data_IF_556896084939
#
_entry.id   IF_556896084939
#
_cell.length_a   1.000
_cell.length_b   1.000
_cell.length_c   1.000
_cell.angle_alpha   90.00
_cell.angle_beta   90.00
_cell.angle_gamma   90.00
#
_symmetry.space_group_name_H-M   'P 1'
#
loop_
_entity.id
_entity.type
_entity.pdbx_description
1 polymer ?
#
# COMPACT_ATOMS: atom_id res chain seq x y z
N UNK A 1 23.17 16.50 10.02
CA UNK A 1 24.06 15.61 9.44
C UNK A 1 22.99 14.57 8.73
N UNK A 2 21.63 14.77 9.15
CA UNK A 2 20.88 13.03 8.66
C UNK A 2 19.58 13.93 7.51
N UNK A 3 19.76 14.92 7.09
CA UNK A 3 19.35 14.77 6.18
C UNK A 3 19.95 14.61 4.41
N UNK A 4 21.14 15.29 4.30
CA UNK A 4 22.19 14.56 3.25
C UNK A 4 22.27 13.31 3.14
N UNK A 5 22.12 12.06 3.54
CA UNK A 5 22.38 10.84 3.37
C UNK A 5 20.17 10.36 2.78
N UNK A 6 19.15 11.02 3.08
CA UNK A 6 18.30 11.15 2.56
C UNK A 6 18.24 11.85 1.16
N UNK A 7 18.80 11.96 0.41
CA UNK A 7 19.19 13.03 -0.85
C UNK A 7 19.74 11.71 -1.74
N UNK A 8 19.80 10.99 -1.55
CA UNK A 8 21.23 9.87 -2.21
C UNK A 8 20.37 9.55 -3.58
N UNK A 9 20.19 10.39 -4.35
CA UNK A 9 19.80 9.92 -5.86
C UNK A 9 18.63 10.15 -6.24
N UNK A 10 17.50 10.68 -5.61
CA UNK A 10 15.83 10.75 -5.57
C UNK A 10 16.30 12.03 -6.50
N UNK A 11 15.32 12.44 -7.23
CA UNK A 11 14.75 13.54 -8.14
C UNK A 11 15.00 14.52 -6.88
N UNK A 12 14.88 15.95 -6.56
CA UNK A 12 14.86 16.39 -5.53
C UNK A 12 13.13 16.97 -5.52
N UNK A 13 12.67 17.21 -7.14
CA UNK A 13 11.32 17.50 -6.85
C UNK A 13 10.66 16.09 -6.40
N UNK A 14 10.77 14.77 -6.54
CA UNK A 14 10.62 13.23 -5.47
C UNK A 14 10.83 13.69 -3.81
N UNK A 15 11.16 14.39 -3.20
CA UNK A 15 11.40 14.88 -1.77
C UNK A 15 10.82 16.34 -1.39
N UNK A 16 10.56 16.86 -2.21
CA UNK A 16 10.36 18.39 -1.80
C UNK A 16 9.22 18.81 -2.51
N UNK A 17 8.39 18.19 -3.35
CA UNK A 17 7.51 18.43 -4.33
C UNK A 17 5.82 17.95 -4.19
N UNK A 18 5.20 18.10 -4.86
CA UNK A 18 3.74 18.04 -5.10
C UNK A 18 3.71 17.17 -6.58
N UNK A 19 3.24 15.70 -6.36
CA UNK A 19 2.46 15.02 -7.56
C UNK A 19 0.93 14.65 -7.39
N UNK A 20 1.06 14.38 -8.79
CA UNK A 20 -0.45 13.78 -9.47
C UNK A 20 0.00 12.39 -9.55
N UNK A 21 -1.15 11.81 -9.17
CA UNK A 21 -1.75 10.75 -9.43
C UNK A 21 -2.83 10.32 -10.33
N UNK A 22 -2.87 9.57 -11.80
CA UNK A 22 -3.33 9.56 -12.55
C UNK A 22 -3.32 8.29 -13.15
N UNK A 23 -4.69 7.91 -13.23
CA UNK A 23 -5.18 6.49 -14.05
C UNK A 23 -4.93 7.10 -15.44
N UNK A 24 -4.63 6.23 -16.08
CA UNK A 24 -4.33 6.17 -17.93
C UNK A 24 -5.58 4.87 -17.89
N UNK A 25 -6.92 5.99 -18.40
CA UNK A 25 -7.50 4.89 -19.60
C UNK A 25 -6.74 5.14 -20.98
N UNK A 26 -6.12 4.42 -21.55
CA UNK A 26 -5.14 5.06 -22.97
C UNK A 26 -6.25 4.90 -24.00
N UNK A 27 -5.36 6.32 -24.41
CA UNK A 27 -5.85 6.06 -25.98
C UNK A 27 -4.56 4.97 -26.47
N UNK A 28 -5.52 4.16 -27.70
CA UNK A 28 -4.59 3.20 -28.31
C UNK A 28 -3.26 3.11 -28.64
N UNK A 29 -2.68 4.40 -28.99
CA UNK A 29 -1.79 5.01 -29.97
C UNK A 29 -0.70 4.60 -28.22
N UNK A 30 -0.30 4.80 -27.08
CA UNK A 30 0.64 4.62 -26.69
C UNK A 30 0.67 3.28 -25.71
N UNK A 31 -0.66 2.78 -25.70
CA UNK A 31 -0.61 1.17 -25.36
C UNK A 31 0.12 0.66 -26.67
N UNK A 32 0.21 0.69 -27.54
CA UNK A 32 1.01 0.03 -28.91
C UNK A 32 2.33 0.63 -28.92
N UNK A 33 2.32 1.15 -28.50
CA UNK A 33 4.11 2.36 -28.36
C UNK A 33 4.76 0.97 -27.24
N UNK A 34 4.07 1.06 -25.85
CA UNK A 34 4.49 0.13 -24.71
C UNK A 34 5.06 -1.12 -24.95
N UNK A 35 3.48 -1.81 -25.38
CA UNK A 35 3.34 -3.12 -26.12
C UNK A 35 4.29 -3.62 -26.96
N UNK A 36 4.68 -2.74 -28.00
CA UNK A 36 5.82 -2.69 -29.19
C UNK A 36 6.81 -3.32 -28.17
N UNK A 37 7.59 -1.92 -27.71
CA UNK A 37 8.28 -1.79 -26.56
C UNK A 37 8.89 -3.84 -25.93
N UNK A 38 7.71 -3.54 -25.42
CA UNK A 38 7.59 -5.04 -24.50
C UNK A 38 7.78 -6.26 -25.76
N UNK A 39 7.44 -6.07 -26.69
CA UNK A 39 7.15 -7.44 -27.46
C UNK A 39 8.56 -7.82 -28.14
N UNK A 40 9.11 -6.30 -28.26
CA UNK A 40 10.51 -6.49 -28.92
C UNK A 40 11.84 -7.26 -27.91
N UNK A 41 11.23 -6.96 -26.51
CA UNK A 41 12.30 -6.97 -25.52
C UNK A 41 12.16 -8.48 -24.68
N UNK A 42 11.35 -9.29 -25.11
CA UNK A 42 11.50 -10.73 -24.10
C UNK A 42 10.18 -11.36 -24.58
N UNK A 43 10.06 -13.14 -25.16
CA UNK A 43 9.05 -13.52 -24.99
C UNK A 43 8.53 -14.62 -24.39
N UNK A 44 8.59 -14.27 -22.64
CA UNK A 44 8.59 -15.24 -21.61
C UNK A 44 7.70 -14.89 -20.56
N UNK A 45 6.69 -13.57 -20.49
CA UNK A 45 6.13 -12.67 -19.62
C UNK A 45 4.61 -12.61 -20.16
N UNK A 46 3.28 -13.47 -19.19
CA UNK A 46 2.43 -13.27 -19.82
C UNK A 46 1.96 -11.46 -19.78
N UNK A 47 0.54 -10.92 -20.77
CA UNK A 47 0.22 -9.71 -21.20
C UNK A 47 -0.21 -9.74 -19.53
N UNK A 48 0.78 -8.36 -18.67
CA UNK A 48 -0.15 -7.87 -17.85
C UNK A 48 -0.95 -6.99 -18.68
N UNK A 49 -2.08 -7.27 -18.58
CA UNK A 49 -3.31 -6.74 -18.45
C UNK A 49 -3.49 -4.79 -17.70
N UNK A 50 -3.67 -4.08 -18.59
CA UNK A 50 -4.88 -2.98 -18.32
C UNK A 50 -4.15 -2.22 -17.11
N UNK A 51 -4.45 -0.42 -17.30
CA UNK A 51 -4.44 0.58 -16.68
C UNK A 51 -3.41 0.94 -15.82
N UNK A 52 -2.32 1.56 -16.44
CA UNK A 52 -0.83 2.10 -15.14
C UNK A 52 -1.35 2.97 -14.65
N UNK A 53 -1.20 3.46 -13.39
CA UNK A 53 -1.24 4.87 -12.09
C UNK A 53 -0.12 4.96 -12.37
N UNK A 54 0.05 6.57 -13.10
CA UNK A 54 0.92 7.36 -13.65
C UNK A 54 1.73 8.47 -12.08
N UNK A 55 2.74 8.49 -12.12
CA UNK A 55 2.54 9.74 -10.83
C UNK A 55 3.33 10.78 -11.66
N UNK A 56 3.00 11.42 -11.57
CA UNK A 56 3.10 12.76 -12.62
C UNK A 56 4.09 14.32 -11.12
N UNK A 57 4.79 15.10 -11.86
CA UNK A 57 5.08 15.95 -10.73
C UNK A 57 4.46 17.51 -11.41
N UNK A 58 4.07 18.47 -10.97
CA UNK A 58 3.50 19.73 -10.58
C UNK A 58 3.35 20.26 -12.29
N UNK A 59 4.60 19.80 -13.17
CA UNK A 59 4.32 20.39 -13.93
C UNK A 59 3.78 19.40 -15.86
N UNK A 60 2.76 18.35 -14.82
CA UNK A 60 2.88 17.03 -15.51
C UNK A 60 3.76 16.20 -16.20
N UNK A 61 4.90 16.02 -15.89
CA UNK A 61 6.58 15.39 -16.72
C UNK A 61 6.05 14.01 -15.90
N UNK A 62 6.35 12.70 -16.46
CA UNK A 62 5.86 11.49 -15.81
C UNK A 62 7.28 11.43 -14.88
N UNK A 63 7.34 10.86 -13.66
CA UNK A 63 8.46 10.53 -13.09
C UNK A 63 8.56 9.56 -12.46
N UNK A 64 7.35 8.25 -12.34
CA UNK A 64 7.19 6.92 -12.36
C UNK A 64 5.97 6.22 -12.39
N UNK A 65 5.95 5.08 -12.83
CA UNK A 65 4.82 4.10 -13.28
C UNK A 65 4.56 3.38 -11.79
N UNK A 66 3.64 2.77 -11.46
CA UNK A 66 3.20 1.87 -10.59
C UNK A 66 2.74 0.66 -10.89
N UNK A 67 3.26 -0.28 -10.70
CA UNK A 67 3.18 -1.81 -11.29
C UNK A 67 2.81 -2.49 -9.82
N UNK A 68 1.98 -3.35 -10.09
CA UNK A 68 1.24 -4.63 -8.96
C UNK A 68 1.99 -5.59 -9.78
N UNK A 69 2.77 -6.36 -8.56
CA UNK A 69 3.01 -7.75 -9.10
C UNK A 69 2.01 -8.78 -7.95
N UNK A 70 2.35 -10.09 -8.67
CA UNK A 70 0.93 -10.79 -7.96
C UNK A 70 2.02 -11.40 -6.51
N UNK A 71 3.71 -11.36 -6.36
CA UNK A 71 4.47 -10.94 -5.04
C UNK A 71 5.65 -10.46 -5.40
N UNK A 72 6.12 -9.49 -4.58
CA UNK A 72 5.47 -9.38 -3.57
C UNK A 72 5.15 -8.06 -3.23
N UNK A 73 4.03 -7.14 -3.59
CA UNK A 73 3.12 -6.20 -3.41
C UNK A 73 3.04 -4.98 -4.45
N UNK A 74 3.16 -3.90 -4.14
CA UNK A 74 3.43 -2.42 -5.13
C UNK A 74 4.82 -1.82 -5.54
N UNK A 75 4.81 -1.56 -6.67
CA UNK A 75 6.17 -0.98 -7.01
C UNK A 75 6.38 0.28 -7.65
N UNK A 76 7.17 1.13 -7.51
CA UNK A 76 7.00 2.68 -7.97
C UNK A 76 8.39 2.51 -8.62
N UNK A 77 8.26 2.86 -10.07
CA UNK A 77 8.91 2.42 -11.26
C UNK A 77 9.80 3.45 -11.64
N UNK A 78 10.55 4.25 -11.27
CA UNK A 78 11.13 5.87 -12.31
C UNK A 78 10.86 5.29 -13.91
N UNK A 79 10.93 6.29 -14.47
CA UNK A 79 10.45 6.41 -15.84
C UNK A 79 11.74 6.85 -16.39
N UNK A 80 13.09 7.13 -15.69
CA UNK A 80 14.48 7.54 -16.62
C UNK A 80 14.97 6.69 -16.41
N UNK A 81 15.08 5.74 -15.74
CA UNK A 81 16.18 4.06 -15.69
C UNK A 81 15.30 2.84 -15.74
N UNK A 82 13.83 3.00 -15.65
CA UNK A 82 12.78 1.44 -15.76
C UNK A 82 13.53 0.83 -14.19
N UNK A 83 13.85 1.20 -13.49
CA UNK A 83 14.37 0.57 -11.84
C UNK A 83 13.11 1.03 -10.62
N UNK A 84 13.08 -0.10 -9.96
CA UNK A 84 11.93 0.56 -8.83
C UNK A 84 12.99 1.21 -8.16
N UNK A 85 12.27 2.42 -7.82
CA UNK A 85 12.33 3.22 -6.55
C UNK A 85 11.93 2.75 -5.13
N UNK A 86 10.73 2.80 -4.62
CA UNK A 86 10.37 1.95 -3.47
C UNK A 86 9.14 0.99 -4.37
N UNK A 87 9.16 -0.16 -3.43
CA UNK A 87 8.57 -1.38 -3.27
C UNK A 87 7.93 -1.78 -2.14
N UNK A 88 6.88 -1.48 -1.84
CA UNK A 88 5.64 -1.86 -0.88
C UNK A 88 5.33 -3.26 -0.62
N UNK A 89 6.37 -4.38 0.02
CA UNK A 89 6.17 -5.14 0.99
C UNK A 89 4.48 -5.69 1.15
N UNK A 90 3.81 -6.44 1.18
CA UNK A 90 2.76 -6.67 2.41
C UNK A 90 3.44 -7.81 2.82
N UNK A 91 3.30 -7.56 4.36
CA UNK A 91 3.65 -8.26 4.97
C UNK A 91 2.47 -9.70 5.38
N UNK A 92 2.72 -10.85 4.90
CA UNK A 92 1.72 -12.22 4.76
C UNK A 92 2.12 -12.68 6.58
N UNK A 93 1.01 -12.46 7.85
CA UNK A 93 1.51 -12.80 8.87
C UNK A 93 1.76 -14.74 7.90
N UNK A 94 2.90 -15.46 8.29
CA UNK A 94 2.85 -16.59 8.53
C UNK A 94 2.02 -17.78 9.06
N UNK A 95 0.77 -18.50 8.55
CA UNK A 95 -0.25 -18.48 9.38
C UNK A 95 0.18 -20.04 10.50
N UNK A 96 0.57 -19.00 11.60
CA UNK A 96 0.95 -20.19 12.30
C UNK A 96 0.25 -21.37 12.68
N UNK A 97 0.26 -22.72 12.81
CA UNK A 97 -0.02 -24.27 13.08
C UNK A 97 -0.90 -24.09 13.87
N UNK A 98 -2.08 -23.22 13.90
CA UNK A 98 -3.08 -23.24 14.87
C UNK A 98 -4.65 -23.97 13.62
N UNK A 99 -4.68 -24.08 12.23
CA UNK A 99 -5.42 -24.71 11.45
C UNK A 99 -6.01 -25.65 12.27
N UNK A 100 -5.20 -26.72 13.04
CA UNK A 100 -5.49 -28.55 13.11
C UNK A 100 -6.49 -28.28 14.38
N UNK A 101 -6.56 -27.09 15.43
CA UNK A 101 -7.40 -27.03 16.75
C UNK A 101 -8.64 -26.65 16.17
N UNK A 102 -8.89 -25.75 14.96
CA UNK A 102 -10.00 -24.78 14.71
C UNK A 102 -11.07 -26.14 14.05
N UNK A 103 -10.41 -26.52 13.35
CA UNK A 103 -11.20 -28.11 12.45
C UNK A 103 -11.28 -28.89 13.49
N UNK A 104 -10.59 -29.57 14.66
CA UNK A 104 -11.33 -30.44 15.40
C UNK A 104 -12.08 -30.50 16.50
N UNK A 105 -12.53 -28.51 16.56
CA UNK A 105 -13.54 -27.73 17.63
C UNK A 105 -14.59 -27.75 17.11
N UNK A 106 -14.90 -27.65 15.53
CA UNK A 106 -15.91 -27.58 14.21
C UNK A 106 -16.25 -28.99 14.52
N UNK A 107 -15.82 -29.77 14.43
CA UNK A 107 -16.38 -31.39 14.10
C UNK A 107 -17.11 -31.81 15.31
N UNK A 108 -16.40 -31.20 16.58
CA UNK A 108 -16.97 -32.40 18.03
C UNK A 108 -18.55 -31.32 17.86
N UNK A 109 -18.87 -30.26 17.18
CA UNK A 109 -20.17 -29.53 17.69
C UNK A 109 -21.03 -29.98 16.47
N UNK A 110 -20.57 -30.13 15.66
CA UNK A 110 -21.06 -30.97 14.33
C UNK A 110 -21.77 -32.45 14.66
N UNK A 111 -20.91 -32.83 15.22
CA UNK A 111 -21.48 -34.42 16.14
C UNK A 111 -21.97 -34.73 17.15
N UNK A 112 -22.26 -33.39 18.10
CA UNK A 112 -22.96 -33.14 18.63
C UNK A 112 -24.53 -34.04 18.79
N UNK A 113 -24.83 -35.33 19.33
CA UNK A 113 -26.21 -35.39 18.84
C UNK A 113 -27.06 -34.73 19.68
N UNK A 114 -27.13 -33.91 20.84
CA UNK A 114 -28.30 -34.02 21.30
C UNK A 114 -28.64 -32.34 21.17
N UNK A 115 -28.50 -32.33 19.93
CA UNK A 115 -28.59 -30.99 19.11
C UNK A 115 -29.63 -31.37 17.46
N UNK A 116 -30.53 -30.31 17.29
CA UNK A 116 -30.90 -30.37 16.01
C UNK A 116 -30.16 -29.81 14.43
N UNK A 117 -29.23 -30.42 13.53
CA UNK A 117 -28.81 -30.33 12.06
C UNK A 117 -28.07 -28.63 12.33
N UNK A 118 -29.52 -28.24 12.50
CA UNK A 118 -29.37 -26.42 11.91
C UNK A 118 -28.77 -25.73 13.51
N UNK A 119 -29.46 -26.60 14.70
CA UNK A 119 -28.79 -25.63 15.70
C UNK A 119 -27.12 -25.99 15.67
N UNK A 120 -26.99 -27.27 15.38
CA UNK A 120 -25.58 -27.27 15.06
C UNK A 120 -24.81 -26.51 14.62
N UNK A 121 -24.54 -26.10 12.67
CA UNK A 121 -24.21 -25.59 12.11
C UNK A 121 -23.92 -24.10 12.74
N UNK A 122 -25.06 -23.36 13.11
CA UNK A 122 -25.20 -22.15 13.06
C UNK A 122 -24.09 -21.89 14.70
N UNK A 123 -24.12 -22.91 15.50
CA UNK A 123 -23.23 -22.50 16.84
C UNK A 123 -21.83 -22.79 16.23
N UNK A 124 -21.22 -24.31 15.66
CA UNK A 124 -20.09 -24.45 14.75
C UNK A 124 -19.67 -23.25 13.90
N UNK A 125 -20.43 -22.50 13.17
CA UNK A 125 -20.36 -21.07 12.44
C UNK A 125 -19.85 -20.34 13.37
N UNK A 126 -20.95 -19.53 14.43
CA UNK A 126 -20.72 -18.73 15.76
C UNK A 126 -19.42 -18.60 16.24
N UNK A 127 -19.11 -20.25 17.15
CA UNK A 127 -17.91 -20.40 17.87
C UNK A 127 -16.68 -20.53 16.51
N UNK A 128 -16.81 -21.19 15.54
CA UNK A 128 -15.52 -20.90 14.84
C UNK A 128 -15.11 -19.94 14.56
N UNK A 129 -16.42 -18.86 14.11
CA UNK A 129 -16.19 -17.28 13.66
C UNK A 129 -15.46 -16.67 15.13
N UNK A 130 -15.67 -16.80 16.00
CA UNK A 130 -15.02 -16.24 17.17
C UNK A 130 -13.76 -16.34 17.38
N UNK A 131 -13.38 -17.53 17.46
CA UNK A 131 -12.26 -18.48 17.99
C UNK A 131 -11.25 -17.83 16.65
N UNK A 132 -11.72 -17.93 15.65
CA UNK A 132 -10.79 -17.88 14.06
C UNK A 132 -10.66 -16.39 14.28
N UNK A 133 -11.21 -15.48 14.66
CA UNK A 133 -11.01 -14.04 14.69
C UNK A 133 -9.86 -13.58 15.76
N UNK A 134 -10.41 -14.33 17.12
CA UNK A 134 -9.57 -14.70 18.07
C UNK A 134 -8.05 -15.13 17.43
N UNK A 135 -7.79 -16.69 16.83
CA UNK A 135 -6.71 -16.80 16.83
C UNK A 135 -5.87 -16.54 15.60
N UNK A 136 -6.56 -15.74 14.45
CA UNK A 136 -6.69 -14.88 13.26
C UNK A 136 -7.22 -13.80 13.25
N UNK A 137 -6.45 -13.16 13.68
CA UNK A 137 -7.02 -11.08 14.10
C UNK A 137 -7.31 -10.99 12.69
N UNK A 138 -7.63 -10.09 11.80
CA UNK A 138 -7.79 -9.48 10.75
C UNK A 138 -6.44 -9.42 10.28
N UNK A 139 -5.71 -9.71 9.46
CA UNK A 139 -4.67 -10.08 9.18
C UNK A 139 -3.98 -8.27 8.82
N UNK A 140 -3.57 -8.11 9.62
CA UNK A 140 -3.01 -6.92 10.33
C UNK A 140 -1.92 -6.76 8.75
N UNK A 141 -2.79 -5.87 8.14
CA UNK A 141 -2.28 -5.19 6.60
C UNK A 141 -1.11 -4.09 7.32
N UNK A 142 0.06 -4.90 7.22
CA UNK A 142 1.14 -4.12 7.42
C UNK A 142 1.98 -4.66 6.25
N UNK A 143 2.21 -3.19 5.86
CA UNK A 143 3.32 -3.26 4.70
C UNK A 143 4.85 -2.66 4.83
N UNK A 144 5.44 -3.18 4.40
CA UNK A 144 7.29 -2.93 4.90
C UNK A 144 7.22 -2.16 3.51
N UNK A 145 8.24 -0.78 3.47
CA UNK A 145 8.85 0.58 2.96
C UNK A 145 10.13 -0.22 2.24
N UNK A 146 10.50 -0.89 1.29
CA UNK A 146 11.72 -1.30 0.60
C UNK A 146 11.94 0.29 0.15
N UNK A 147 13.46 1.24 0.19
CA UNK A 147 13.79 1.93 -0.61
C UNK A 147 14.53 1.13 -1.52
N UNK A 148 14.59 0.64 -2.89
CA UNK A 148 14.97 -0.13 -3.56
C UNK A 148 16.46 -0.36 -3.84
N UNK A 149 16.52 1.77 -3.85
CA UNK A 149 18.07 1.99 -4.18
C UNK A 149 19.15 1.73 -3.00
N UNK A 150 18.68 1.79 -1.80
CA UNK A 150 19.41 1.70 -0.85
C UNK A 150 19.24 0.44 -0.06
N UNK A 151 18.74 -0.69 -0.96
CA UNK A 151 18.01 -1.81 -0.36
C UNK A 151 17.70 -1.90 0.76
N UNK A 152 16.83 -1.40 1.52
CA UNK A 152 16.81 -1.12 2.81
C UNK A 152 15.49 -0.96 3.38
N UNK A 153 14.67 -1.63 4.31
CA UNK A 153 13.30 -1.02 4.75
C UNK A 153 13.49 0.69 5.17
N UNK A 154 13.01 0.99 4.96
CA UNK A 154 13.09 2.98 5.20
C UNK A 154 11.51 3.21 6.37
N UNK A 155 10.65 2.35 6.24
CA UNK A 155 9.67 2.45 7.35
C UNK A 155 8.16 1.22 7.24
N UNK A 156 7.24 0.93 7.41
CA UNK A 156 6.65 0.60 7.96
C UNK A 156 4.86 1.24 7.99
N UNK A 157 4.11 0.70 7.33
CA UNK A 157 2.50 1.03 7.31
C UNK A 157 1.69 -0.14 7.94
N UNK A 158 0.75 0.17 8.70
CA UNK A 158 -0.09 -0.53 9.64
C UNK A 158 -1.47 -0.05 9.39
N UNK A 159 -2.28 -1.06 9.65
CA UNK A 159 -3.78 0.06 9.80
C UNK A 159 -4.07 -0.09 11.61
N UNK A 160 -4.52 1.23 12.31
CA UNK A 160 -3.88 1.50 13.32
C UNK A 160 -5.10 0.63 14.46
N UNK A 161 -5.23 -0.26 14.89
CA UNK A 161 -6.14 -0.37 16.38
C UNK A 161 -6.75 0.42 17.25
N UNK A 162 -7.55 0.61 17.20
CA UNK A 162 -8.98 1.58 17.66
C UNK A 162 -8.67 3.56 17.51
N UNK A 163 -8.40 3.41 16.02
CA UNK A 163 -8.21 4.68 15.35
C UNK A 163 -9.36 4.65 14.17
N UNK A 164 -10.62 5.05 15.01
CA UNK A 164 -11.44 4.62 13.85
C UNK A 164 -11.44 5.67 12.24
N UNK A 165 -10.96 7.34 12.21
CA UNK A 165 -10.40 8.25 11.51
C UNK A 165 -9.09 7.82 10.96
N UNK A 166 -8.39 7.05 11.24
CA UNK A 166 -7.15 7.03 11.08
C UNK A 166 -6.97 5.44 9.97
N UNK A 167 -6.57 6.19 8.84
CA UNK A 167 -6.70 4.72 7.75
C UNK A 167 -5.06 3.89 7.95
N UNK A 168 -4.10 4.72 8.10
CA UNK A 168 -2.54 4.11 8.47
C UNK A 168 -1.90 4.45 9.49
N UNK A 169 -1.47 3.60 10.35
CA UNK A 169 -0.46 4.33 11.15
C UNK A 169 1.12 3.88 10.36
N UNK A 170 1.67 5.48 10.08
CA UNK A 170 3.28 5.79 9.76
C UNK A 170 4.11 5.40 10.70
N UNK A 171 5.07 4.29 10.66
CA UNK A 171 6.27 3.72 11.29
C UNK A 171 7.57 4.44 10.70
N UNK A 172 8.42 5.00 10.94
CA UNK A 172 9.66 5.17 10.84
C UNK A 172 10.58 4.37 10.83
N UNK A 173 12.06 4.16 10.29
CA UNK A 173 13.22 2.89 10.45
C UNK A 173 12.96 2.26 11.44
N UNK A 174 13.18 3.17 12.33
CA UNK A 174 13.04 2.57 13.73
C UNK A 174 12.12 2.06 14.60
N UNK A 175 11.29 1.58 13.84
CA UNK A 175 9.63 1.00 14.19
C UNK A 175 9.09 1.84 14.97
N UNK A 176 9.44 3.14 15.45
CA UNK A 176 8.29 3.90 16.11
C UNK A 176 7.37 4.68 15.47
N UNK A 177 6.30 4.79 16.04
CA UNK A 177 5.13 5.89 15.51
C UNK A 177 6.37 7.17 14.76
N UNK A 178 5.87 7.87 13.86
CA UNK A 178 6.30 8.87 13.08
C UNK A 178 4.83 9.69 12.91
N UNK A 179 3.69 9.13 12.39
CA UNK A 179 2.53 9.60 11.89
C UNK A 179 1.22 8.65 11.58
N UNK A 180 0.66 9.92 11.57
CA UNK A 180 -0.71 8.80 10.86
C UNK A 180 -1.61 9.74 9.76
N UNK A 181 -2.06 8.71 9.04
CA UNK A 181 -3.14 9.05 8.10
C UNK A 181 -4.45 9.37 8.58
N UNK A 182 -4.81 10.69 8.19
CA UNK A 182 -6.34 10.77 8.93
C UNK A 182 -7.57 10.96 7.57
N UNK A 183 -8.81 10.66 7.57
CA UNK A 183 -9.67 10.26 6.89
C UNK A 183 -10.24 12.35 7.45
N UNK A 184 -10.51 13.10 6.73
CA UNK A 184 -11.50 13.92 6.61
C UNK A 184 -11.93 14.40 5.67
N UNK A 185 -13.20 15.56 5.82
CA UNK A 185 -13.96 15.60 4.77
C UNK A 185 -12.83 16.25 3.32
N UNK A 186 -13.12 15.28 2.48
CA UNK A 186 -13.05 15.89 1.17
C UNK A 186 -11.16 15.55 0.64
N UNK A 187 -10.47 15.22 1.88
CA UNK A 187 -9.27 14.85 1.95
C UNK A 187 -8.37 13.34 3.00
N UNK A 188 -7.19 13.30 2.45
CA UNK A 188 -6.64 12.18 3.41
C UNK A 188 -5.80 13.19 4.19
N UNK A 189 -4.96 12.94 5.02
CA UNK A 189 -4.57 14.08 5.82
C UNK A 189 -3.45 13.60 6.39
N UNK A 190 -2.03 13.59 6.22
CA UNK A 190 -0.84 12.91 7.23
C UNK A 190 -0.61 14.18 8.26
N UNK A 191 -0.56 13.45 9.65
CA UNK A 191 -0.17 14.19 10.27
C UNK A 191 0.90 13.87 11.17
N UNK A 192 2.12 14.84 11.78
CA UNK A 192 2.71 14.27 12.49
C UNK A 192 2.25 15.35 14.12
N UNK A 193 1.93 13.82 15.12
CA UNK A 193 1.02 14.36 16.46
C UNK A 193 0.19 15.96 15.95
N UNK A 194 -0.44 16.06 16.61
CA UNK A 194 -1.48 17.39 15.93
C UNK A 194 -1.72 17.99 14.63
N UNK A 195 -0.14 18.49 14.20
CA UNK A 195 0.15 18.83 12.87
C UNK A 195 0.21 17.95 11.27
N UNK A 196 -0.75 19.03 10.61
CA UNK A 196 -0.86 18.24 9.41
C UNK A 196 0.12 18.65 8.60
N UNK A 197 1.00 17.39 8.24
CA UNK A 197 2.10 17.54 7.11
C UNK A 197 2.36 17.16 5.76
N UNK A 198 0.98 16.67 5.41
CA UNK A 198 1.07 16.25 3.73
C UNK A 198 -0.59 16.09 3.51
N UNK A 199 -1.21 16.20 2.18
CA UNK A 199 -2.73 16.59 2.00
C UNK A 199 -2.91 15.38 0.98
N UNK A 200 -3.58 14.76 0.73
CA UNK A 200 -4.07 13.89 -0.54
C UNK A 200 -6.17 14.61 -0.94
N UNK A 201 -5.55 14.95 -2.15
CA UNK A 201 -6.69 16.04 -2.32
C UNK A 201 -7.16 15.36 -3.98
N UNK A 202 -8.19 14.69 -3.98
CA UNK A 202 -8.92 14.37 -5.42
C UNK A 202 -8.83 16.15 -5.86
N UNK A 203 -8.69 16.12 -7.06
CA UNK A 203 -9.03 16.91 -8.44
C UNK A 203 -9.36 16.39 -9.44
N UNK A 204 -10.75 17.03 -10.61
CA UNK A 204 -11.67 15.79 -10.97
C UNK A 204 -11.41 14.09 -10.72
N UNK A 205 -10.32 13.97 -11.72
CA UNK A 205 -9.89 12.98 -12.27
C UNK A 205 -8.74 12.34 -11.34
N UNK A 206 -7.97 13.45 -11.51
CA UNK A 206 -6.33 13.14 -10.51
C UNK A 206 -6.68 13.22 -8.96
N UNK A 207 -5.66 12.72 -8.42
CA UNK A 207 -5.54 13.00 -6.99
C UNK A 207 -3.84 13.69 -6.54
N UNK A 208 -3.92 14.61 -6.31
CA UNK A 208 -2.48 15.48 -5.70
C UNK A 208 -2.25 15.04 -4.46
N UNK A 209 -0.62 15.08 -4.26
CA UNK A 209 -0.19 14.77 -2.78
C UNK A 209 0.71 15.73 -2.31
N UNK A 210 0.82 16.54 -1.91
CA UNK A 210 1.81 17.64 -1.19
C UNK A 210 2.60 16.86 0.16
N UNK A 211 3.85 16.34 -0.47
CA UNK A 211 4.85 15.84 0.70
C UNK A 211 6.26 17.31 1.09
N UNK A 212 5.63 18.16 0.93
CA UNK A 212 6.49 18.92 0.94
C UNK A 212 6.83 19.73 2.72
N UNK A 213 5.58 19.15 3.20
CA UNK A 213 5.55 19.54 4.96
C UNK A 213 6.15 18.76 5.62
N UNK A 214 6.74 17.31 5.37
CA UNK A 214 6.86 15.99 5.56
C UNK A 214 8.31 16.59 6.15
N UNK A 215 9.15 16.75 5.60
CA UNK A 215 10.72 16.93 5.95
C UNK A 215 10.84 17.87 6.98
N UNK A 216 10.52 19.16 6.97
CA UNK A 216 10.53 20.06 8.23
C UNK A 216 9.86 18.99 9.30
N UNK A 217 8.67 18.71 9.00
CA UNK A 217 8.14 17.70 10.30
C UNK A 217 8.59 16.53 11.41
N UNK A 218 10.19 16.07 10.30
CA UNK A 218 11.02 15.24 10.53
C UNK A 218 10.04 13.99 10.32
N UNK A 219 9.15 13.87 8.90
CA UNK A 219 9.19 12.92 8.65
C UNK A 219 9.49 12.46 6.98
N UNK A 220 10.02 11.52 6.62
CA UNK A 220 10.81 11.04 5.32
C UNK A 220 9.81 10.87 4.74
N UNK A 221 9.51 11.79 3.78
CA UNK A 221 8.45 12.32 2.35
C UNK A 221 8.52 11.13 1.58
N UNK A 222 9.15 10.01 1.47
CA UNK A 222 9.39 8.55 0.71
C UNK A 222 7.99 7.90 1.28
N UNK A 223 7.87 8.09 3.15
CA UNK A 223 6.96 7.54 3.61
C UNK A 223 5.38 7.93 3.01
N UNK A 224 5.30 9.37 3.19
CA UNK A 224 4.14 9.85 2.66
C UNK A 224 3.38 9.50 1.38
N UNK A 225 4.84 9.56 0.11
CA UNK A 225 4.77 9.06 -1.52
C UNK A 225 4.27 7.35 -0.85
N UNK A 226 4.52 6.56 -0.52
CA UNK A 226 4.43 5.18 -0.23
C UNK A 226 2.86 4.99 0.45
N UNK A 227 2.74 5.71 1.26
CA UNK A 227 0.88 5.54 1.74
C UNK A 227 -0.13 6.12 0.84
N UNK A 228 0.55 7.16 -0.11
CA UNK A 228 -0.10 7.59 -1.42
C UNK A 228 -0.22 6.15 -2.40
N UNK A 229 0.69 6.07 -2.56
CA UNK A 229 0.78 4.48 -3.31
C UNK A 229 0.25 3.51 -2.72
N UNK A 230 -0.12 3.26 -1.24
CA UNK A 230 -0.99 2.42 -1.40
C UNK A 230 -2.81 2.46 -1.25
N UNK A 231 -2.72 4.35 -1.46
CA UNK A 231 -3.88 4.53 -1.19
C UNK A 231 -4.69 4.51 -2.56
N UNK A 232 -3.63 4.95 -3.84
CA UNK A 232 -4.21 5.16 -5.06
C UNK A 232 -3.92 3.85 -5.93
N UNK A 233 -3.00 3.16 -5.41
CA UNK A 233 -2.52 1.65 -6.44
C UNK A 233 -4.00 0.89 -6.89
N UNK A 234 -5.29 1.11 -6.03
CA UNK A 234 -6.41 0.22 -6.73
C UNK A 234 -6.78 0.87 -7.10
N UNK A 235 -6.60 2.04 -8.12
CA UNK A 235 -7.22 3.09 -9.01
C UNK A 235 -7.45 2.57 -10.91
N UNK A 236 -5.66 1.32 -10.27
CA UNK A 236 -5.86 0.68 -11.43
C UNK A 236 -6.55 -0.62 -11.84
N UNK A 237 -7.40 -0.80 -10.78
CA UNK A 237 -7.93 -2.16 -10.78
C UNK A 237 -9.31 -1.96 -11.27
N UNK A 238 -9.65 -1.01 -11.51
CA UNK A 238 -11.21 -0.07 -12.03
C UNK A 238 -11.30 0.17 -13.89
#
# INVERSE_FOLDING_TARGET
>A
MQVDALRGGWPEEVLTGRYWFQTYGGTMADEVMSDVAGFLTLGLAEPETSTKLKITDASGRPMMSVRRRSAPGIQAIGTRRNEPWITLLQHKPQAQAQQPYLLRRMRAQLTDGRRTIRSRVRRAGREFTADWRRINPRPLQIWDILDNRMNRIIGRLAVPIDVPSARWAIFGATGRPAAMLHVEPGCLTVRVGARPVAQFVKIDRTHRVDVAGAGPAGLDPRLVLACALLEYAHLSDV
#
